data_IF_647133984908
#
_entry.id   IF_647133984908
#
_cell.length_a   1.000
_cell.length_b   1.000
_cell.length_c   1.000
_cell.angle_alpha   90.00
_cell.angle_beta   90.00
_cell.angle_gamma   90.00
#
_symmetry.space_group_name_H-M   'P 1'
#
loop_
_entity.id
_entity.type
_entity.pdbx_description
1 polymer ?
#
# COMPACT_ATOMS: atom_id res chain seq x y z
N UNK A 1 -29.53 -22.96 -5.53
CA UNK A 1 -28.36 -22.08 -5.68
C UNK A 1 -27.59 -21.90 -7.15
N UNK A 2 -27.24 -21.00 -8.37
CA UNK A 2 -26.37 -21.71 -9.42
C UNK A 2 -24.91 -21.31 -8.23
N UNK A 3 -23.95 -21.86 -7.94
CA UNK A 3 -22.46 -22.33 -7.06
C UNK A 3 -21.57 -21.38 -7.24
N UNK A 4 -22.03 -19.43 -7.63
CA UNK A 4 -21.02 -19.01 -8.69
C UNK A 4 -22.15 -17.49 -7.69
N UNK A 5 -22.60 -17.53 -6.69
CA UNK A 5 -23.16 -16.06 -5.84
C UNK A 5 -22.90 -16.66 -4.70
N UNK A 6 -22.12 -15.64 -3.63
CA UNK A 6 -21.43 -15.61 -2.09
C UNK A 6 -22.47 -15.69 -1.62
N UNK A 7 -22.50 -16.57 -0.89
CA UNK A 7 -23.76 -17.09 0.19
C UNK A 7 -23.36 -16.11 1.29
N UNK A 8 -24.02 -15.01 2.02
CA UNK A 8 -23.50 -13.89 3.16
C UNK A 8 -24.04 -14.70 4.63
N UNK A 9 -24.52 -15.72 4.50
CA UNK A 9 -24.93 -16.46 5.37
C UNK A 9 -24.17 -17.41 5.97
N UNK A 10 -23.47 -17.99 4.76
CA UNK A 10 -22.14 -18.47 5.45
C UNK A 10 -20.84 -18.61 5.51
N UNK A 11 -20.33 -18.51 7.47
CA UNK A 11 -19.38 -17.97 8.21
C UNK A 11 -17.90 -18.51 7.56
N UNK A 12 -18.10 -19.73 6.61
CA UNK A 12 -17.10 -20.16 5.57
C UNK A 12 -16.53 -19.19 4.53
N UNK A 13 -17.52 -18.60 3.53
CA UNK A 13 -17.63 -17.95 2.61
C UNK A 13 -16.80 -16.83 3.01
N UNK A 14 -15.35 -16.10 1.99
CA UNK A 14 -15.04 -15.20 2.05
C UNK A 14 -15.76 -14.30 1.09
N UNK A 15 -16.77 -12.87 2.00
CA UNK A 15 -17.62 -12.18 1.06
C UNK A 15 -16.98 -11.01 1.53
N UNK A 16 -16.56 -10.40 0.27
CA UNK A 16 -15.63 -8.80 -0.02
C UNK A 16 -16.52 -7.92 -0.37
N UNK A 17 -16.70 -6.82 0.58
CA UNK A 17 -17.85 -5.30 0.96
C UNK A 17 -16.63 -4.55 -0.07
N UNK A 18 -17.17 -3.20 -0.90
CA UNK A 18 -16.07 -2.48 -1.72
C UNK A 18 -16.59 -1.08 -0.39
N UNK A 19 -15.68 -0.46 -0.16
CA UNK A 19 -16.15 0.81 0.85
C UNK A 19 -15.98 1.46 -0.18
N UNK A 20 -16.49 2.62 -0.33
CA UNK A 20 -16.36 4.29 -1.19
C UNK A 20 -15.09 4.61 -0.79
N UNK A 21 -14.25 4.41 -1.45
CA UNK A 21 -13.20 5.15 -1.48
C UNK A 21 -12.98 6.81 -2.48
N UNK A 22 -13.09 8.24 -2.04
CA UNK A 22 -12.60 9.01 -2.93
C UNK A 22 -10.64 8.79 -3.35
N UNK A 23 -10.58 9.72 -4.26
CA UNK A 23 -9.19 9.65 -4.42
C UNK A 23 -7.99 10.31 -3.30
N UNK A 24 -8.34 11.31 -2.29
CA UNK A 24 -7.72 11.28 -1.33
C UNK A 24 -7.69 10.69 -0.28
N UNK A 25 -8.86 9.71 0.00
CA UNK A 25 -8.87 8.09 1.04
C UNK A 25 -7.60 7.34 0.11
N UNK A 26 -7.48 7.24 -1.19
CA UNK A 26 -6.40 6.49 -1.55
C UNK A 26 -5.42 6.57 -1.63
N UNK A 27 -5.06 8.12 -2.21
CA UNK A 27 -3.56 8.84 -1.31
C UNK A 27 -3.15 8.85 -0.21
N UNK A 28 -4.12 9.28 0.65
CA UNK A 28 -3.57 8.90 1.99
C UNK A 28 -3.12 7.15 2.27
N UNK A 29 -3.97 6.20 1.83
CA UNK A 29 -3.27 4.77 2.05
C UNK A 29 -2.10 4.28 1.35
N UNK A 30 -1.64 5.05 -0.16
CA UNK A 30 -0.25 4.91 -0.30
C UNK A 30 0.35 5.48 0.45
N UNK A 31 0.48 6.83 0.73
CA UNK A 31 1.17 7.91 1.73
C UNK A 31 1.23 6.90 3.42
N UNK A 32 0.58 5.89 3.78
CA UNK A 32 0.93 4.89 4.82
C UNK A 32 1.52 3.82 4.56
N UNK A 33 1.05 3.28 3.83
CA UNK A 33 1.96 1.96 2.98
C UNK A 33 3.47 2.59 2.64
N UNK A 34 3.77 3.60 1.89
CA UNK A 34 5.35 4.17 1.85
C UNK A 34 5.52 4.44 3.07
N UNK A 35 5.03 5.05 4.02
CA UNK A 35 5.67 4.71 5.61
C UNK A 35 6.60 3.66 6.16
N UNK A 36 5.53 2.99 5.99
CA UNK A 36 5.46 1.35 6.40
C UNK A 36 6.52 0.91 6.19
N UNK A 37 7.29 0.90 4.76
CA UNK A 37 8.21 0.75 4.37
C UNK A 37 9.22 1.43 4.63
N UNK A 38 9.19 2.71 4.54
CA UNK A 38 10.30 3.59 4.64
C UNK A 38 10.67 3.65 6.45
N UNK A 39 10.00 3.11 7.48
CA UNK A 39 10.18 2.86 8.56
C UNK A 39 11.25 1.47 8.49
N UNK A 40 10.84 0.94 7.82
CA UNK A 40 11.74 -0.76 7.30
C UNK A 40 12.75 -0.39 6.15
N UNK A 41 13.22 0.57 6.29
CA UNK A 41 14.12 0.91 5.58
C UNK A 41 14.31 0.64 4.00
N UNK A 42 12.97 0.29 3.34
CA UNK A 42 12.95 0.29 1.98
C UNK A 42 13.53 1.05 1.24
N UNK A 43 14.24 1.27 0.32
CA UNK A 43 14.37 2.54 -0.58
C UNK A 43 13.12 2.99 -1.63
N UNK A 44 12.93 3.45 -2.41
CA UNK A 44 12.19 4.23 -2.96
C UNK A 44 12.16 2.96 -4.37
N UNK A 45 12.83 2.31 -5.30
CA UNK A 45 12.33 1.50 -6.20
C UNK A 45 11.95 0.15 -5.95
N UNK A 46 12.43 -0.39 -4.46
CA UNK A 46 11.73 -1.64 -3.67
C UNK A 46 10.26 -0.96 -3.14
N UNK A 47 10.14 -0.01 -2.53
CA UNK A 47 8.62 0.29 -2.34
C UNK A 47 7.61 0.39 -3.69
N UNK A 48 8.40 1.30 -4.81
CA UNK A 48 7.45 1.27 -5.87
C UNK A 48 6.97 -0.35 -7.11
N UNK A 49 7.98 -1.11 -6.63
CA UNK A 49 7.83 -2.44 -7.26
C UNK A 49 6.91 -3.00 -6.44
N UNK A 50 6.73 -3.32 -4.75
CA UNK A 50 5.15 -3.60 -4.33
C UNK A 50 4.26 -3.16 -4.94
N UNK A 51 3.89 -1.72 -5.42
CA UNK A 51 2.68 -1.15 -5.78
C UNK A 51 2.55 -1.25 -6.88
N UNK A 52 3.47 -1.69 -8.52
CA UNK A 52 3.64 -3.08 -9.38
C UNK A 52 3.15 -4.01 -9.25
N UNK A 53 3.11 -4.70 -8.06
CA UNK A 53 3.04 -6.46 -8.53
C UNK A 53 1.81 -6.79 -8.19
N UNK A 54 1.00 -7.14 -8.90
CA UNK A 54 -0.67 -7.64 -8.96
C UNK A 54 -1.21 -8.11 -7.44
N UNK A 55 -0.38 -9.11 -7.08
CA UNK A 55 -0.04 -10.02 -5.76
C UNK A 55 -0.57 -9.08 -4.89
N UNK A 56 -0.38 -8.18 -4.30
CA UNK A 56 -0.74 -6.76 -3.33
C UNK A 56 -1.38 -6.04 -3.85
N UNK A 57 -2.74 -6.69 -4.23
CA UNK A 57 -4.11 -6.26 -4.96
C UNK A 57 -4.58 -4.45 -3.98
N UNK A 58 -4.27 -4.46 -3.02
CA UNK A 58 -4.47 -3.18 -2.72
C UNK A 58 -3.45 -2.08 -2.88
N UNK A 59 -2.33 -1.92 -2.73
CA UNK A 59 -0.91 -1.43 -3.38
C UNK A 59 -1.34 -1.23 -5.13
N UNK A 60 -1.22 -2.24 -5.45
CA UNK A 60 -2.01 -2.05 -7.15
C UNK A 60 -2.96 -1.63 -7.51
N UNK A 61 -3.84 -1.56 -6.54
CA UNK A 61 -5.01 -0.74 -6.97
C UNK A 61 -4.61 0.08 -6.62
N UNK A 62 -4.53 0.75 -5.68
CA UNK A 62 -3.66 2.43 -5.43
C UNK A 62 -3.43 3.06 -6.75
N UNK A 63 -2.38 2.14 -6.87
CA UNK A 63 -1.49 2.29 -8.53
C UNK A 63 -2.20 2.53 -9.74
N UNK A 64 -3.01 1.74 -9.80
CA UNK A 64 -3.83 1.67 -11.11
C UNK A 64 -4.73 2.92 -11.04
N UNK A 65 -5.41 3.14 -9.84
CA UNK A 65 -6.18 4.50 -9.82
C UNK A 65 -5.64 6.23 -9.93
N UNK A 66 -4.52 6.16 -9.00
CA UNK A 66 -3.43 7.55 -8.87
C UNK A 66 -2.68 7.49 -10.29
N UNK A 67 -2.05 6.39 -10.48
CA UNK A 67 -0.98 6.20 -11.33
C UNK A 67 0.87 6.74 -10.77
N UNK A 68 1.82 6.20 -11.63
CA UNK A 68 3.10 5.99 -11.05
C UNK A 68 3.54 7.33 -10.73
N UNK A 69 3.05 9.00 -11.21
CA UNK A 69 3.66 9.93 -11.22
C UNK A 69 3.13 10.66 -9.66
N UNK A 70 2.31 10.35 -9.11
CA UNK A 70 1.17 10.22 -8.05
C UNK A 70 1.62 9.87 -6.96
N UNK A 71 2.05 8.68 -6.92
CA UNK A 71 2.26 7.73 -6.18
C UNK A 71 4.07 7.30 -6.03
N UNK A 72 4.89 8.00 -7.27
CA UNK A 72 6.23 8.37 -6.39
C UNK A 72 6.16 9.41 -5.82
N UNK A 73 5.60 10.58 -6.10
CA UNK A 73 5.66 11.41 -5.33
C UNK A 73 5.37 11.28 -3.74
N UNK A 74 4.26 10.54 -3.47
CA UNK A 74 4.14 10.00 -2.03
C UNK A 74 4.94 9.29 -1.21
N UNK A 75 5.49 8.80 -2.41
CA UNK A 75 6.50 7.54 -1.55
C UNK A 75 7.77 8.26 -1.65
N UNK A 76 8.16 9.23 -2.31
CA UNK A 76 9.03 10.35 -1.90
C UNK A 76 9.65 11.12 -0.77
N UNK A 77 7.99 11.60 -0.85
CA UNK A 77 7.63 12.69 0.70
C UNK A 77 7.95 11.60 1.80
N UNK A 78 7.60 10.10 1.86
CA UNK A 78 7.17 9.60 2.92
C UNK A 78 8.80 9.02 3.64
N UNK A 79 9.30 8.61 2.52
CA UNK A 79 10.93 8.15 2.71
C UNK A 79 11.48 9.68 3.03
N UNK A 80 11.28 10.84 2.95
CA UNK A 80 11.98 12.13 3.46
C UNK A 80 11.98 12.31 4.77
N UNK A 81 10.29 12.01 5.47
CA UNK A 81 9.83 12.11 6.85
C UNK A 81 9.74 10.98 7.50
N UNK A 82 10.24 9.80 7.19
CA UNK A 82 10.18 8.41 8.41
C UNK A 82 11.23 7.56 7.91
N UNK A 83 12.03 7.65 6.97
CA UNK A 83 13.35 6.70 6.85
C UNK A 83 13.47 6.73 8.36
N UNK A 84 14.18 6.12 9.26
CA UNK A 84 14.71 6.27 10.33
C UNK A 84 16.42 6.73 10.34
N UNK A 85 16.92 7.50 11.13
CA UNK A 85 18.32 7.94 11.06
C UNK A 85 19.34 6.86 10.51
N UNK A 86 20.43 6.64 10.39
CA UNK A 86 21.27 5.82 10.16
C UNK A 86 21.32 5.11 11.47
N UNK A 87 21.58 4.03 12.02
CA UNK A 87 22.12 3.59 13.33
C UNK A 87 23.36 3.84 13.63
N UNK A 88 23.75 4.95 14.88
CA UNK A 88 24.86 5.33 14.74
C UNK A 88 25.78 4.13 15.27
N UNK A 89 26.91 3.97 15.10
CA UNK A 89 28.02 2.81 15.30
C UNK A 89 28.21 2.84 16.39
N UNK A 90 27.94 1.62 17.25
CA UNK A 90 28.88 1.56 18.22
C UNK A 90 29.83 2.11 19.17
N UNK A 91 29.57 2.31 20.82
CA UNK A 91 30.33 2.57 21.47
C UNK A 91 31.19 1.62 21.59
N UNK A 92 32.50 2.10 21.29
CA UNK A 92 33.69 1.31 21.35
C UNK A 92 34.35 2.04 22.63
#
# INVERSE_FOLDING_TARGET
MPKEEPDGTDPMELVGVEFPADAAAVETMVSVYAEEYARLRWDRDRILAAFRMPRYASAHGAWRALGEPRVRELVEEALERFTPPARGGDHA
#
